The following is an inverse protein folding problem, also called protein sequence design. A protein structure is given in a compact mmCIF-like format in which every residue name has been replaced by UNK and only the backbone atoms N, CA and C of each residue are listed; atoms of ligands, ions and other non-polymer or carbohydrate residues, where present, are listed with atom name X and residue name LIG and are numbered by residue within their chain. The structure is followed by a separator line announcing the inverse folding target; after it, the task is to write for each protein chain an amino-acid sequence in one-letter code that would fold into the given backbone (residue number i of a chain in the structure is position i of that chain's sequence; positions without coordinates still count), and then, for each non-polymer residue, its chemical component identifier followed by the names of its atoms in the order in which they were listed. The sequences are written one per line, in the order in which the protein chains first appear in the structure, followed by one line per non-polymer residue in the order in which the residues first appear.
data_IF_519875991715
#
_entry.id   IF_519875991715
#
_cell.length_a   1.000
_cell.length_b   1.000
_cell.length_c   1.000
_cell.angle_alpha   90.00
_cell.angle_beta   90.00
_cell.angle_gamma   90.00
#
_symmetry.space_group_name_H-M   'P 1'
#
loop_
_entity.id
_entity.type
_entity.pdbx_description
1 polymer ?
#
# COMPACT_ATOMS: atom_id res chain seq x y z
N UNK A 1 6.84 -9.08 -8.62
CA UNK A 1 7.17 -8.61 -7.14
C UNK A 1 6.30 -9.83 -6.28
N UNK A 2 7.08 -9.58 -5.11
CA UNK A 2 6.57 -10.39 -3.82
C UNK A 2 6.27 -9.71 -2.74
N UNK A 3 5.09 -9.89 -2.27
CA UNK A 3 4.20 -8.92 -1.83
C UNK A 3 5.17 -9.37 0.45
N UNK A 4 5.58 -10.55 0.22
CA UNK A 4 6.59 -10.62 1.41
C UNK A 4 7.34 -9.75 1.53
N UNK A 5 8.48 -9.58 0.51
CA UNK A 5 10.08 -9.02 0.13
C UNK A 5 9.67 -7.70 0.65
N UNK A 6 8.67 -7.08 -0.20
CA UNK A 6 8.50 -5.80 -0.06
C UNK A 6 8.00 -5.12 1.19
N UNK A 7 7.26 -6.02 1.76
CA UNK A 7 6.51 -6.08 3.53
C UNK A 7 7.78 -5.88 4.46
N UNK A 8 8.62 -6.75 4.47
CA UNK A 8 9.75 -6.80 5.13
C UNK A 8 10.75 -5.69 4.57
N UNK A 9 11.04 -5.26 3.83
CA UNK A 9 11.89 -3.95 3.24
C UNK A 9 10.86 -2.66 4.00
N UNK A 10 9.87 -2.86 3.72
CA UNK A 10 8.81 -1.54 4.64
C UNK A 10 8.91 -1.42 6.29
N UNK A 11 8.74 -2.67 6.51
CA UNK A 11 9.07 -2.78 7.90
C UNK A 11 10.26 -2.05 8.25
N UNK A 12 11.23 -2.35 7.76
CA UNK A 12 12.95 -2.14 8.39
C UNK A 12 13.25 -0.65 8.06
N UNK A 13 12.06 0.02 7.26
CA UNK A 13 11.48 1.54 7.28
C UNK A 13 11.01 2.06 8.21
N UNK A 14 10.22 1.31 9.48
CA UNK A 14 9.45 1.95 9.95
C UNK A 14 7.92 1.66 9.51
N UNK A 15 7.51 0.92 8.59
CA UNK A 15 5.91 1.18 8.13
C UNK A 15 5.90 -0.52 8.44
N UNK A 16 5.54 -0.85 9.67
CA UNK A 16 4.67 -2.01 9.76
C UNK A 16 3.53 -2.39 9.20
N UNK A 17 3.70 -3.75 8.37
CA UNK A 17 2.11 -4.28 7.82
C UNK A 17 1.35 -5.08 8.72
N UNK A 18 -0.14 -5.10 9.10
CA UNK A 18 -1.12 -5.51 9.82
C UNK A 18 -1.35 -6.91 9.05
N UNK A 19 -1.17 -7.40 7.71
CA UNK A 19 -1.64 -8.50 7.05
C UNK A 19 -1.31 -8.11 5.63
N UNK A 20 -0.67 -9.03 4.77
CA UNK A 20 -0.57 -9.14 3.73
C UNK A 20 -1.00 -10.59 3.17
N UNK A 21 -0.97 -10.70 1.61
CA UNK A 21 -1.57 -11.32 0.87
C UNK A 21 -0.41 -11.39 -0.77
N UNK A 22 0.11 -12.82 -0.95
CA UNK A 22 0.62 -12.59 -2.23
C UNK A 22 -0.14 -12.67 -3.31
N UNK A 23 0.42 -11.84 -4.47
CA UNK A 23 -0.04 -12.01 -5.70
C UNK A 23 -0.41 -13.35 -6.45
N UNK A 24 -1.58 -13.75 -6.70
CA UNK A 24 -2.12 -14.77 -7.46
C UNK A 24 -2.50 -14.65 -8.72
N UNK A 25 -2.81 -16.26 -9.12
CA UNK A 25 -3.20 -16.16 -10.53
C UNK A 25 -4.11 -15.42 -11.05
N UNK A 26 -4.92 -14.75 -10.13
CA UNK A 26 -6.10 -13.66 -11.00
C UNK A 26 -6.35 -12.46 -9.76
N UNK A 27 -5.49 -12.22 -8.78
CA UNK A 27 -5.63 -11.27 -8.20
C UNK A 27 -4.39 -10.62 -7.95
N UNK A 28 -3.57 -8.84 -7.39
CA UNK A 28 -3.10 -8.79 -7.13
C UNK A 28 -2.61 -8.42 -5.40
N UNK A 29 -1.64 -8.67 -5.07
CA UNK A 29 -1.10 -8.99 -3.76
C UNK A 29 -1.58 -7.79 -3.00
N UNK A 30 -1.67 -7.80 -1.95
CA UNK A 30 -2.36 -6.85 -0.47
C UNK A 30 -0.66 -6.47 0.29
N UNK A 31 -0.52 -5.43 0.53
CA UNK A 31 -0.10 -5.06 1.94
C UNK A 31 -0.18 -4.00 2.92
N UNK A 32 -1.00 -4.77 3.79
CA UNK A 32 -2.56 -3.70 4.64
C UNK A 32 -1.56 -2.90 5.96
N UNK A 33 -1.71 -1.81 6.02
CA UNK A 33 -0.85 -0.92 7.08
C UNK A 33 -1.62 -0.86 7.99
N UNK A 34 -3.04 0.07 7.18
CA UNK A 34 -4.42 0.70 8.27
C UNK A 34 -5.69 -0.71 7.86
N UNK A 35 -6.89 0.11 8.61
CA UNK A 35 -8.07 -0.32 7.12
C UNK A 35 -8.01 0.41 5.53
N UNK A 36 -7.86 1.73 6.05
CA UNK A 36 -7.80 2.61 5.00
C UNK A 36 -6.51 2.73 4.22
N UNK A 37 -5.90 1.94 4.27
CA UNK A 37 -3.94 1.76 3.48
C UNK A 37 -3.20 0.86 3.42
N UNK A 38 -3.97 0.37 2.11
CA UNK A 38 -2.42 -0.60 1.81
C UNK A 38 -1.90 -0.31 0.46
N UNK A 39 -0.58 -0.98 0.01
CA UNK A 39 -0.06 -1.31 -1.14
C UNK A 39 -0.57 -2.25 -1.72
N UNK A 40 -0.93 -2.21 -3.18
CA UNK A 40 -1.26 -3.13 -3.91
C UNK A 40 0.00 -3.58 -5.20
N UNK A 41 0.38 -5.08 -4.54
CA UNK A 41 1.13 -5.78 -5.21
C UNK A 41 1.28 -6.77 -6.86
N UNK A 42 1.47 -5.85 -7.94
CA UNK A 42 0.87 -6.30 -9.25
C UNK A 42 1.08 -7.52 -9.35
N UNK A 43 0.37 -7.85 -9.61
CA UNK A 43 0.40 -9.83 -10.36
C UNK A 43 1.26 -9.51 -11.61
N UNK A 44 1.22 -8.92 -12.43
CA UNK A 44 1.97 -8.66 -13.85
C UNK A 44 2.78 -7.11 -13.18
N UNK A 45 3.96 -7.80 -13.77
CA UNK A 45 4.88 -5.98 -12.99
C UNK A 45 5.65 -6.13 -12.44
N UNK A 46 6.43 -4.97 -12.01
CA UNK A 46 6.99 -4.47 -10.52
C UNK A 46 6.63 -3.12 -9.93
N UNK A 47 5.94 -2.53 -10.55
CA UNK A 47 5.22 -1.52 -10.12
C UNK A 47 3.94 -1.45 -9.25
N UNK A 48 4.47 -1.45 -7.73
CA UNK A 48 3.38 -1.66 -6.63
C UNK A 48 2.75 0.00 -6.63
N UNK A 49 1.98 0.08 -5.69
CA UNK A 49 0.98 1.08 -6.06
C UNK A 49 -0.12 1.56 -4.48
N UNK A 50 0.50 2.51 -3.89
CA UNK A 50 -0.66 2.89 -2.84
C UNK A 50 -1.84 3.10 -2.98
N UNK A 51 -2.46 2.77 -2.31
CA UNK A 51 -4.11 3.09 -1.82
C UNK A 51 -4.73 3.45 -1.17
N UNK A 52 -5.74 4.41 -0.48
CA UNK A 52 -6.13 4.64 0.14
C UNK A 52 -7.78 4.54 -0.03
N UNK A 53 -8.60 3.98 1.44
CA UNK A 53 -9.80 3.45 1.31
C UNK A 53 -10.29 4.51 1.97
N UNK A 54 -11.34 6.03 1.03
CA UNK A 54 -12.21 6.66 2.17
C UNK A 54 -13.25 5.79 3.20
N UNK A 55 -13.22 6.87 4.41
CA UNK A 55 -15.01 6.45 4.91
C UNK A 55 -16.05 6.06 4.29
N UNK A 56 -16.32 6.24 2.67
CA UNK A 56 -17.55 5.89 2.26
C UNK A 56 -17.09 4.80 1.23
N UNK A 57 -16.04 4.20 1.21
CA UNK A 57 -15.47 3.24 0.59
C UNK A 57 -15.27 3.34 -0.99
N UNK A 58 -14.48 4.59 -1.13
CA UNK A 58 -13.91 5.07 -2.13
C UNK A 58 -12.58 4.99 -2.61
N UNK A 59 -12.12 4.29 -2.94
CA UNK A 59 -10.53 3.76 -3.86
C UNK A 59 -9.97 5.22 -4.36
N UNK A 60 -8.73 5.54 -3.79
CA UNK A 60 -8.14 6.29 -3.80
C UNK A 60 -6.69 6.13 -4.32
N UNK A 61 -6.04 5.41 -5.75
CA UNK A 61 -4.82 5.22 -6.37
C UNK A 61 -4.23 5.83 -6.24
N UNK A 62 -2.70 5.94 -6.03
CA UNK A 62 -1.49 6.73 -5.89
C UNK A 62 -0.84 6.16 -7.28
N UNK A 63 0.18 6.98 -7.74
CA UNK A 63 1.08 6.60 -8.73
C UNK A 63 1.53 5.30 -8.85
N UNK A 64 1.69 4.41 -9.33
CA UNK A 64 2.27 3.44 -9.39
C UNK A 64 3.87 3.51 -9.75
N UNK A 65 4.55 3.12 -8.36
CA UNK A 65 6.03 3.17 -8.32
C UNK A 65 6.72 1.74 -8.30
N UNK A 66 8.23 1.86 -9.01
CA UNK A 66 8.86 1.21 -8.57
C UNK A 66 9.98 1.72 -7.96
N UNK A 67 10.56 2.66 -8.15
CA UNK A 67 11.34 3.48 -6.96
C UNK A 67 10.58 3.10 -5.22
N UNK A 68 11.50 2.53 -4.51
CA UNK A 68 11.04 2.50 -3.15
C UNK A 68 10.94 3.84 -1.99
N UNK A 69 11.34 4.85 -2.52
CA UNK A 69 11.34 6.44 -2.01
C UNK A 69 10.15 6.85 -2.03
N UNK A 70 9.98 6.60 -3.35
CA UNK A 70 8.54 7.46 -4.13
C UNK A 70 7.09 6.52 -3.65
N UNK A 71 7.42 5.40 -3.72
CA UNK A 71 6.30 4.53 -2.72
C UNK A 71 6.29 4.62 -1.41
N UNK A 72 7.24 4.90 -1.01
CA UNK A 72 7.39 5.82 0.41
C UNK A 72 6.55 6.80 0.50
N UNK A 73 6.49 7.77 -0.07
CA UNK A 73 6.08 9.04 0.07
C UNK A 73 4.65 9.71 0.21
N UNK A 74 4.08 8.61 -1.39
CA UNK A 74 2.82 8.01 -1.52
C UNK A 74 2.10 7.23 0.05
N UNK A 75 2.55 6.80 0.44
CA UNK A 75 2.35 5.67 1.59
C UNK A 75 2.31 6.62 2.44
N UNK A 76 3.68 7.50 2.82
CA UNK A 76 3.29 8.48 3.96
C UNK A 76 2.10 9.73 3.42
N UNK A 77 1.67 9.98 2.36
CA UNK A 77 0.62 10.60 2.11
C UNK A 77 -0.44 10.12 2.42
N UNK A 78 -1.09 8.64 2.01
CA UNK A 78 -2.58 8.32 2.05
C UNK A 78 -2.42 7.96 3.82
N UNK A 79 -1.38 7.58 4.31
CA UNK A 79 -1.30 7.94 6.15
C UNK A 79 -1.27 8.98 6.77
N UNK A 80 -0.73 9.77 5.92
CA UNK A 80 -1.58 11.22 6.71
C UNK A 80 -2.67 11.60 6.51
N UNK A 81 -3.39 11.69 5.21
CA UNK A 81 -4.54 11.59 4.43
C UNK A 81 -5.96 11.20 5.19
N UNK A 82 -5.82 9.63 5.51
CA UNK A 82 -6.17 8.83 6.45
C UNK A 82 -6.71 9.09 7.99
N UNK A 83 -5.85 10.05 8.16
CA UNK A 83 -5.56 10.76 9.93
C UNK A 83 -6.47 11.68 9.49
N UNK A 84 -6.43 12.26 8.84
CA UNK A 84 -7.16 13.64 8.40
C UNK A 84 -8.71 13.67 8.21
N UNK A 85 -8.52 12.17 7.61
CA UNK A 85 -10.63 12.34 7.39
C UNK A 85 -10.91 11.22 8.71
N UNK A 86 -10.12 10.56 9.13
CA UNK A 86 -10.57 9.47 10.46
C UNK A 86 -10.83 10.67 11.87
N UNK A 87 -10.25 12.06 11.53
CA UNK A 87 -10.23 13.40 12.52
C UNK A 87 -11.68 14.27 11.82
N UNK A 88 -12.33 14.24 10.97
CA UNK A 88 -13.39 14.81 10.96
C UNK A 88 -14.80 14.30 11.68
#
# INVERSE_FOLDING_TARGET
MNAQALAEKLNKLGYTPVALSEPSKKEDGMIMFTKGVHIQVPLYGDEPNVVLETDDGELEFYDAQRDINDLIADLKAALKEEQAIKAR
#
